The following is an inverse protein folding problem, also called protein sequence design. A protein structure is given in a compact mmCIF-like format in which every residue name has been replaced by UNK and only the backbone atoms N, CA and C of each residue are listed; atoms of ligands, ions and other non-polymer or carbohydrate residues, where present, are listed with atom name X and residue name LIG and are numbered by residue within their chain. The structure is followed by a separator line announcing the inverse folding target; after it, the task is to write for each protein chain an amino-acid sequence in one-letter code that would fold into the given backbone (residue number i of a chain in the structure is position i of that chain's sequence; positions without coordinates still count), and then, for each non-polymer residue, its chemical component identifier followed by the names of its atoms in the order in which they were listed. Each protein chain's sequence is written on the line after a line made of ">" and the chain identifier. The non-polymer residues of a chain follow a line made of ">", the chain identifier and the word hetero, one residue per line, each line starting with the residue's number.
data_IF_741480277297
#
_entry.id   IF_741480277297
#
_cell.length_a   1.000
_cell.length_b   1.000
_cell.length_c   1.000
_cell.angle_alpha   90.00
_cell.angle_beta   90.00
_cell.angle_gamma   90.00
#
_symmetry.space_group_name_H-M   'P 1'
#
loop_
_entity.id
_entity.type
_entity.pdbx_description
1 polymer ?
#
# COMPACT_ATOMS: atom_id res chain seq x y z
N UNK A 1 13.88 14.98 -9.83
CA UNK A 1 14.05 13.62 -9.54
C UNK A 1 13.13 13.03 -10.30
N UNK A 2 13.23 11.97 -10.81
CA UNK A 2 12.51 11.14 -12.21
C UNK A 2 11.31 10.72 -11.13
N UNK A 3 10.45 11.05 -11.73
CA UNK A 3 8.95 10.77 -11.55
C UNK A 3 8.56 9.01 -11.24
N UNK A 4 9.21 8.34 -11.93
CA UNK A 4 9.65 6.60 -11.44
C UNK A 4 10.23 6.41 -9.90
N UNK A 5 11.30 7.40 -10.17
CA UNK A 5 12.23 6.99 -8.60
C UNK A 5 11.13 7.75 -7.31
N UNK A 6 10.30 8.57 -7.54
CA UNK A 6 9.52 8.97 -6.40
C UNK A 6 8.21 8.02 -6.41
N UNK A 7 7.83 7.38 -7.46
CA UNK A 7 6.78 6.00 -7.05
C UNK A 7 6.94 4.95 -6.77
N UNK A 8 8.29 4.30 -7.25
CA UNK A 8 9.18 3.56 -6.31
C UNK A 8 9.45 3.43 -5.05
N UNK A 9 9.79 4.59 -4.78
CA UNK A 9 9.98 4.93 -3.25
C UNK A 9 8.85 5.13 -1.68
N UNK A 10 7.68 5.28 -2.97
CA UNK A 10 6.22 5.77 -2.63
C UNK A 10 5.81 3.86 -2.54
N UNK A 11 5.83 3.51 -3.28
CA UNK A 11 5.40 1.54 -3.48
C UNK A 11 6.43 1.01 -2.22
N UNK A 12 7.56 1.18 -2.13
CA UNK A 12 8.63 0.63 -1.38
C UNK A 12 7.61 0.86 0.47
N UNK A 13 7.82 2.02 0.39
CA UNK A 13 6.90 3.23 1.54
C UNK A 13 5.69 2.28 2.20
N UNK A 14 4.79 1.92 0.96
CA UNK A 14 3.58 1.36 1.21
C UNK A 14 3.75 -0.68 1.63
N UNK A 15 4.68 -0.89 1.13
CA UNK A 15 5.28 -2.63 1.54
C UNK A 15 5.49 -2.35 2.91
N UNK A 16 6.76 -1.65 3.51
CA UNK A 16 6.68 -1.57 4.97
C UNK A 16 5.75 -1.15 5.30
N UNK A 17 4.64 -0.05 5.72
CA UNK A 17 3.25 -0.11 6.08
C UNK A 17 2.48 -1.05 5.93
N UNK A 18 2.23 -1.89 4.52
CA UNK A 18 1.50 -3.25 4.93
C UNK A 18 2.06 -4.15 5.59
N UNK A 19 3.32 -4.68 5.80
CA UNK A 19 4.00 -5.75 6.80
C UNK A 19 3.48 -5.07 8.14
N UNK A 20 3.67 -3.97 8.57
CA UNK A 20 3.47 -3.40 10.01
C UNK A 20 1.84 -3.46 10.56
N UNK A 21 1.04 -3.64 9.29
CA UNK A 21 -0.20 -4.15 9.77
C UNK A 21 -0.57 -5.43 10.97
N UNK A 22 0.12 -6.21 10.71
CA UNK A 22 0.53 -7.67 11.36
C UNK A 22 0.46 -7.00 12.70
N UNK A 23 0.95 -5.51 13.21
CA UNK A 23 1.34 -5.44 14.50
C UNK A 23 -0.40 -5.11 15.03
N UNK A 24 -1.12 -4.65 14.48
CA UNK A 24 -2.80 -4.41 14.93
C UNK A 24 -3.68 -5.95 15.16
N UNK A 25 -3.20 -6.80 14.67
CA UNK A 25 -3.95 -8.16 14.90
C UNK A 25 -3.82 -8.55 16.12
N UNK A 26 -4.21 -8.99 17.05
CA UNK A 26 -4.14 -9.87 18.07
C UNK A 26 -2.74 -11.16 18.03
N UNK A 27 -2.10 -11.32 19.05
CA UNK A 27 -0.51 -12.11 18.96
C UNK A 27 -1.62 -13.50 18.38
N UNK A 28 -1.09 -14.32 17.88
CA UNK A 28 -1.39 -15.54 17.31
C UNK A 28 -0.95 -16.57 18.82
N UNK A 29 -1.79 -16.88 18.99
CA UNK A 29 -1.91 -18.00 20.48
C UNK A 29 -0.42 -19.22 20.19
N UNK A 30 0.44 -18.89 20.43
CA UNK A 30 1.41 -20.17 20.14
C UNK A 30 1.71 -21.25 21.34
N UNK A 31 2.13 -22.33 20.75
CA UNK A 31 2.06 -22.96 21.52
C UNK A 31 3.32 -23.57 22.83
N UNK A 32 2.90 -24.21 23.58
CA UNK A 32 3.80 -23.96 24.99
C UNK A 32 5.37 -24.04 24.60
N UNK A 33 5.81 -25.20 23.81
CA UNK A 33 6.83 -24.96 23.58
C UNK A 33 8.00 -23.80 22.82
N UNK A 34 6.82 -23.21 21.91
CA UNK A 34 7.54 -22.31 21.40
C UNK A 34 7.46 -21.12 22.61
N UNK A 35 6.91 -20.90 24.04
CA UNK A 35 6.64 -20.43 24.80
C UNK A 35 7.98 -20.16 25.68
N UNK A 36 8.65 -21.46 25.48
CA UNK A 36 9.69 -21.80 26.44
C UNK A 36 10.79 -21.37 26.10
N UNK A 37 11.16 -21.02 24.59
CA UNK A 37 12.52 -20.89 24.15
C UNK A 37 12.19 -19.60 24.55
N UNK A 38 14.14 -19.10 24.73
CA UNK A 38 14.09 -17.33 25.25
C UNK A 38 13.99 -16.76 23.82
N UNK A 39 12.70 -15.73 23.87
CA UNK A 39 12.92 -15.02 22.42
C UNK A 39 13.64 -13.91 22.91
N UNK A 40 14.38 -13.18 21.79
CA UNK A 40 15.03 -12.02 21.54
C UNK A 40 13.97 -11.20 21.99
N UNK A 41 14.45 -10.50 23.22
CA UNK A 41 13.81 -9.10 23.34
C UNK A 41 14.21 -7.99 22.48
N UNK A 42 12.82 -8.49 21.40
CA UNK A 42 13.48 -7.35 20.08
C UNK A 42 12.59 -6.50 20.42
N UNK A 43 12.18 -5.05 20.18
CA UNK A 43 11.32 -3.77 20.73
C UNK A 43 10.32 -4.37 19.72
N UNK A 44 9.01 -3.92 20.11
CA UNK A 44 8.29 -4.13 19.17
C UNK A 44 8.22 -2.88 18.26
N UNK A 45 8.33 -2.95 16.89
CA UNK A 45 8.15 -1.46 16.06
C UNK A 45 6.90 -0.79 15.96
N UNK A 46 6.98 0.10 16.09
CA UNK A 46 5.85 1.04 15.82
C UNK A 46 5.09 0.80 15.09
N UNK A 47 3.63 0.80 14.47
CA UNK A 47 2.96 0.54 13.53
C UNK A 47 2.53 2.07 12.36
N UNK A 48 3.10 2.29 11.79
CA UNK A 48 2.82 2.87 10.38
C UNK A 48 1.75 3.25 10.55
N UNK A 49 1.32 4.50 11.26
CA UNK A 49 -0.22 4.81 10.85
C UNK A 49 0.04 6.18 9.74
N UNK A 50 -0.45 5.59 8.40
CA UNK A 50 -0.26 6.60 7.36
C UNK A 50 -1.86 6.74 6.56
N UNK A 51 -2.34 8.04 6.36
CA UNK A 51 -3.49 7.93 5.46
C UNK A 51 -3.77 7.99 4.48
N UNK A 52 -2.01 8.29 3.63
CA UNK A 52 -2.29 7.74 2.26
C UNK A 52 -1.91 6.65 1.85
N UNK A 53 -0.85 5.85 2.62
CA UNK A 53 -0.43 4.38 2.24
C UNK A 53 -2.04 3.66 2.16
N UNK A 54 -3.03 4.24 3.29
CA UNK A 54 -4.35 3.33 3.64
C UNK A 54 -4.80 4.07 2.35
N UNK A 55 -5.21 4.66 1.57
CA UNK A 55 -5.66 4.94 0.26
C UNK A 55 -5.35 4.32 -0.91
N UNK A 56 -3.79 3.94 -0.81
CA UNK A 56 -3.36 3.41 -1.75
C UNK A 56 -3.52 1.82 -1.95
N UNK A 57 -3.71 1.64 -0.97
CA UNK A 57 -3.90 0.39 -0.54
C UNK A 57 -5.37 0.07 -0.72
N UNK A 58 -6.56 0.61 -0.67
CA UNK A 58 -7.42 0.62 -1.26
C UNK A 58 -7.70 0.73 -2.96
N UNK A 59 -6.96 2.03 -3.37
CA UNK A 59 -7.17 1.84 -4.74
C UNK A 59 -6.27 0.96 -5.86
N UNK A 60 -5.19 0.20 -4.86
CA UNK A 60 -4.87 -1.11 -5.13
C UNK A 60 -5.66 -2.58 -5.20
N UNK A 61 -6.70 -2.56 -4.39
CA UNK A 61 -7.42 -3.69 -4.09
C UNK A 61 -8.41 -3.32 -5.21
N UNK A 62 -8.97 -2.07 -5.24
CA UNK A 62 -10.11 -2.11 -6.31
C UNK A 62 -9.29 -1.92 -8.09
N UNK A 63 -8.10 -2.13 -8.55
CA UNK A 63 -7.81 -2.45 -9.43
C UNK A 63 -7.83 -4.08 -9.79
N UNK A 64 -8.34 -4.27 -11.21
CA UNK A 64 -9.05 -5.89 -11.40
C UNK A 64 -7.82 -7.08 -11.40
N UNK A 65 -8.03 -8.16 -10.68
CA UNK A 65 -7.17 -9.14 -10.85
C UNK A 65 -6.40 -9.25 -12.20
N UNK A 66 -5.04 -9.07 -11.96
CA UNK A 66 -4.48 -8.82 -13.47
C UNK A 66 -3.12 -9.69 -13.18
N UNK A 67 -2.18 -10.45 -13.54
CA UNK A 67 -0.69 -10.68 -14.05
C UNK A 67 -0.07 -9.44 -13.73
N UNK A 68 -0.44 -8.45 -13.96
CA UNK A 68 0.73 -6.91 -13.43
C UNK A 68 0.40 -6.75 -11.90
N UNK A 69 -1.08 -6.52 -11.53
CA UNK A 69 -1.18 -6.80 -9.72
C UNK A 69 -0.58 -8.08 -9.42
N UNK A 70 -0.46 -9.52 -9.47
CA UNK A 70 0.51 -10.54 -9.14
C UNK A 70 1.71 -9.59 -8.64
N UNK A 71 2.75 -9.43 -10.11
CA UNK A 71 3.83 -8.93 -10.31
C UNK A 71 4.16 -7.82 -9.28
N UNK A 72 2.87 -7.07 -9.32
CA UNK A 72 3.64 -5.84 -8.20
C UNK A 72 3.75 -6.70 -6.84
N UNK A 73 2.57 -7.53 -6.10
CA UNK A 73 2.58 -7.83 -5.27
C UNK A 73 3.66 -8.91 -4.48
N UNK A 74 4.31 -9.58 -6.25
CA UNK A 74 5.52 -10.38 -5.79
C UNK A 74 6.53 -9.91 -5.77
N UNK A 75 6.95 -8.75 -6.60
CA UNK A 75 8.32 -8.00 -6.48
C UNK A 75 8.12 -6.96 -5.07
N UNK A 76 7.03 -5.97 -4.30
CA UNK A 76 7.07 -5.00 -3.24
C UNK A 76 6.85 -6.12 -2.20
N UNK A 77 5.54 -7.04 -1.79
CA UNK A 77 5.24 -7.63 -1.02
C UNK A 77 5.64 -8.36 -0.29
N UNK A 78 6.37 -9.79 -1.05
CA UNK A 78 7.08 -11.21 -0.73
C UNK A 78 8.89 -10.50 -1.20
N UNK A 79 9.15 -9.48 -2.21
CA UNK A 79 10.62 -8.98 -2.17
C UNK A 79 11.38 -10.03 -3.34
N UNK A 80 10.42 -10.74 -3.98
CA UNK A 80 10.83 -11.96 -4.99
C UNK A 80 12.37 -11.58 -5.81
N UNK A 81 13.27 -12.12 -5.40
CA UNK A 81 14.50 -11.56 -6.54
C UNK A 81 15.00 -12.04 -7.56
N UNK A 82 14.46 -13.82 -7.85
CA UNK A 82 14.92 -14.53 -8.80
C UNK A 82 13.34 -13.71 -9.60
N UNK A 83 13.67 -12.34 -10.46
CA UNK A 83 12.32 -12.05 -11.26
C UNK A 83 12.08 -12.74 -12.48
N UNK A 84 13.39 -13.66 -13.21
CA UNK A 84 13.47 -14.30 -14.42
C UNK A 84 12.30 -15.16 -14.11
N UNK A 85 12.44 -16.49 -12.67
CA UNK A 85 11.48 -17.18 -12.34
C UNK A 85 9.66 -16.40 -12.05
N UNK A 86 9.95 -15.39 -11.38
CA UNK A 86 8.53 -14.98 -11.39
C UNK A 86 7.96 -14.56 -12.53
N UNK A 87 8.60 -14.24 -13.53
CA UNK A 87 8.00 -13.76 -14.74
C UNK A 87 8.00 -14.80 -15.52
N UNK A 88 8.61 -16.20 -15.64
CA UNK A 88 8.52 -16.89 -16.27
C UNK A 88 7.10 -17.86 -15.55
N UNK A 89 6.80 -18.25 -14.38
CA UNK A 89 5.18 -18.52 -13.87
C UNK A 89 4.55 -17.51 -13.98
N UNK A 90 4.36 -16.08 -14.36
CA UNK A 90 3.56 -15.92 -14.53
C UNK A 90 3.04 -15.24 -16.04
N UNK A 91 3.98 -16.66 -16.87
CA UNK A 91 3.79 -16.39 -18.19
C UNK A 91 3.98 -15.14 -18.96
N UNK A 92 5.39 -14.48 -18.49
CA UNK A 92 5.88 -13.11 -19.34
C UNK A 92 7.22 -12.81 -19.21
N UNK A 93 7.62 -11.87 -20.07
CA UNK A 93 9.17 -12.01 -20.47
C UNK A 93 9.37 -11.20 -19.33
N UNK A 94 10.94 -10.69 -18.69
CA UNK A 94 11.66 -10.07 -17.54
C UNK A 94 11.10 -8.81 -17.81
N UNK A 95 11.27 -8.20 -19.19
CA UNK A 95 11.17 -7.08 -19.45
C UNK A 95 9.40 -7.03 -19.30
N UNK A 96 8.98 -7.35 -19.87
CA UNK A 96 7.18 -7.40 -19.34
C UNK A 96 6.93 -7.50 -17.85
N UNK A 97 7.76 -7.82 -16.90
CA UNK A 97 7.43 -7.77 -15.86
C UNK A 97 7.58 -6.46 -15.36
N UNK A 98 8.41 -6.22 -15.04
CA UNK A 98 9.14 -4.71 -15.03
C UNK A 98 8.23 -3.93 -15.46
N UNK A 99 7.63 -3.45 -16.71
CA UNK A 99 6.82 -3.05 -17.55
C UNK A 99 4.89 -2.84 -16.68
N UNK A 100 5.17 -3.95 -16.36
CA UNK A 100 3.80 -4.98 -15.77
C UNK A 100 3.81 -3.64 -14.43
N UNK A 101 4.76 -4.22 -13.56
CA UNK A 101 4.64 -3.14 -12.16
C UNK A 101 5.38 -2.31 -12.15
N UNK A 102 5.99 -1.07 -12.96
CA UNK A 102 5.51 0.46 -13.26
C UNK A 102 4.02 0.22 -13.65
N UNK A 103 3.07 0.10 -14.23
CA UNK A 103 2.34 0.21 -14.84
C UNK A 103 1.18 0.36 -13.72
N UNK A 104 1.30 -0.90 -13.41
CA UNK A 104 0.07 -1.05 -11.84
C UNK A 104 0.64 -0.34 -10.58
N UNK A 105 1.96 0.21 -10.69
CA UNK A 105 1.81 1.54 -9.87
C UNK A 105 1.79 2.58 -9.77
N UNK A 106 1.61 2.79 -10.92
CA UNK A 106 1.40 4.11 -11.88
C UNK A 106 -0.07 4.71 -11.79
N UNK A 107 -0.71 2.97 -11.98
CA UNK A 107 -2.51 3.23 -12.02
C UNK A 107 -2.92 2.92 -10.66
N UNK A 108 -2.08 2.51 -9.61
CA UNK A 108 -3.06 2.54 -7.77
C UNK A 108 -2.74 3.40 -7.44
N UNK A 109 -1.41 4.71 -7.99
CA UNK A 109 -1.08 5.94 -7.19
C UNK A 109 -1.65 7.43 -8.09
N UNK A 110 -2.35 6.52 -9.53
CA UNK A 110 -3.55 7.82 -9.84
C UNK A 110 -5.04 7.28 -8.77
N UNK A 111 -5.67 6.11 -8.85
CA UNK A 111 -6.59 5.56 -7.89
C UNK A 111 -6.24 6.62 -6.69
N UNK A 112 -5.22 6.43 -5.94
CA UNK A 112 -5.63 7.13 -4.59
C UNK A 112 -5.13 8.75 -4.54
N UNK A 113 -4.56 9.44 -5.75
CA UNK A 113 -4.48 10.78 -6.36
C UNK A 113 -6.15 11.17 -6.13
N UNK A 114 -6.80 10.68 -7.05
CA UNK A 114 -8.81 10.64 -7.41
C UNK A 114 -8.99 10.91 -5.90
N UNK A 115 -9.21 9.19 -5.28
CA UNK A 115 -9.66 9.14 -3.99
C UNK A 115 -9.36 10.16 -2.78
N UNK A 116 -7.88 10.96 -2.78
CA UNK A 116 -7.57 12.48 -1.75
C UNK A 116 -8.29 13.01 -2.02
N UNK A 117 -8.16 13.47 -3.77
CA UNK A 117 -9.08 14.85 -4.29
C UNK A 117 -9.99 15.04 -3.93
N UNK A 118 -11.08 13.64 -4.19
CA UNK A 118 -12.65 13.84 -3.44
C UNK A 118 -12.82 13.49 -2.10
N UNK A 119 -11.60 13.11 -1.38
CA UNK A 119 -11.92 13.09 0.10
C UNK A 119 -12.16 15.00 0.65
N UNK A 120 -11.01 15.62 -0.28
CA UNK A 120 -10.88 16.84 0.92
C UNK A 120 -11.90 17.61 0.34
N UNK A 121 -12.75 17.60 -0.54
CA UNK A 121 -13.93 18.04 -1.34
C UNK A 121 -14.51 18.06 -0.27
N UNK A 122 -15.43 16.53 0.31
CA UNK A 122 -16.72 16.45 1.00
C UNK A 122 -16.07 16.99 2.74
N UNK A 123 -14.70 16.54 3.18
CA UNK A 123 -15.05 17.19 4.07
C UNK A 123 -14.74 18.70 4.75
N UNK A 124 -14.20 19.64 3.23
CA UNK A 124 -14.64 20.88 3.47
C UNK A 124 -15.99 21.52 3.02
N UNK A 125 -17.01 20.55 2.52
CA UNK A 125 -18.29 20.51 2.55
C UNK A 125 -19.45 20.13 4.01
N UNK A 126 -18.63 18.66 4.39
CA UNK A 126 -18.83 18.77 6.13
C UNK A 126 -18.55 19.99 7.00
N UNK A 127 -17.63 20.14 6.53
CA UNK A 127 -16.97 21.77 7.55
C UNK A 127 -18.09 22.71 7.79
N UNK A 128 -18.61 23.07 6.72
CA UNK A 128 -19.23 24.00 5.79
C UNK A 128 -20.87 23.88 6.65
N UNK A 129 -21.28 22.24 6.80
CA UNK A 129 -22.06 22.05 7.14
C UNK A 129 -22.72 22.32 8.35
N UNK A 130 -21.42 21.75 9.51
CA UNK A 130 -21.09 22.02 10.61
C UNK A 130 -21.15 23.56 11.43
N UNK A 131 -20.20 24.20 10.40
CA UNK A 131 -20.40 25.51 10.73
C UNK A 131 -21.49 26.23 10.24
N UNK A 132 -22.38 26.17 10.96
CA UNK A 132 -24.07 26.99 9.68
C UNK A 132 -24.15 28.52 9.92
N UNK A 133 -22.85 28.86 8.60
CA UNK A 133 -22.71 30.07 8.52
C UNK A 133 -22.82 30.49 7.11
N UNK A 134 -24.13 30.85 6.41
CA UNK A 134 -24.09 30.72 5.31
C UNK A 134 -23.60 32.56 5.30
N UNK A 135 -22.47 32.09 4.54
CA UNK A 135 -22.09 33.17 3.62
C UNK A 135 -23.36 34.35 2.72
N UNK A 136 -23.90 35.32 3.45
CA UNK A 136 -24.63 36.02 2.73
C UNK A 136 -24.17 37.02 3.57
N UNK A 137 -24.28 38.19 2.92
CA UNK A 137 -23.76 40.00 2.84
C UNK A 137 -22.55 40.31 3.41
N UNK A 138 -21.63 40.80 2.21
CA UNK A 138 -22.15 41.87 1.49
C UNK A 138 -21.25 41.80 0.11
#
# INVERSE_FOLDING_TARGET
>A
MDDNQTLDEFAQSWAAWHRSRRLFAPLIPQNILARMRPQPVREVPDAILSVDLSYFNLALLGLPESRGKLAFYLFYLHEVRPVKVAASELGMTTQGFYKAVRTTRGEAYRGYRRMMSGGNQKVSDLEVSIIGVPSHTL
#
